data_IF_185523952715
#
_entry.id   IF_185523952715
#
_cell.length_a   1.000
_cell.length_b   1.000
_cell.length_c   1.000
_cell.angle_alpha   90.00
_cell.angle_beta   90.00
_cell.angle_gamma   90.00
#
_symmetry.space_group_name_H-M   'P 1'
#
loop_
_entity.id
_entity.type
_entity.pdbx_description
1 polymer ?
#
# COMPACT_ATOMS: atom_id res chain seq x y z
N UNK A 1 11.00 2.84 -10.32
CA UNK A 1 10.12 1.59 -10.34
C UNK A 1 8.54 1.77 -9.74
N UNK A 2 7.55 0.92 -9.98
CA UNK A 2 6.72 1.06 -9.30
C UNK A 2 6.53 0.79 -8.15
N UNK A 3 5.50 1.57 -7.50
CA UNK A 3 5.87 1.52 -5.83
C UNK A 3 4.42 -0.20 -6.05
N UNK A 4 3.36 0.16 -6.84
CA UNK A 4 2.43 -1.00 -6.99
C UNK A 4 3.19 -2.46 -6.93
N UNK A 5 4.23 -1.97 -7.91
CA UNK A 5 4.58 -3.62 -8.75
C UNK A 5 5.44 -4.08 -7.42
N UNK A 6 6.39 -3.23 -7.19
CA UNK A 6 7.58 -3.47 -5.64
C UNK A 6 6.43 -4.13 -4.47
N UNK A 7 5.57 -3.88 -4.49
CA UNK A 7 4.37 -4.12 -3.68
C UNK A 7 3.41 -5.58 -3.88
N UNK A 8 4.17 -6.17 -5.07
CA UNK A 8 3.34 -7.09 -5.88
C UNK A 8 1.46 -6.64 -5.95
N UNK A 9 1.53 -5.63 -5.94
CA UNK A 9 -0.45 -4.82 -6.11
C UNK A 9 -0.11 -4.97 -7.92
N UNK A 10 -1.13 -5.21 -8.35
CA UNK A 10 -1.87 -5.29 -9.83
C UNK A 10 -2.73 -4.13 -9.97
N UNK A 11 -2.38 -3.43 -11.64
CA UNK A 11 -3.46 -3.01 -11.80
C UNK A 11 -4.81 -2.99 -11.63
N UNK A 12 -5.37 -2.07 -11.21
CA UNK A 12 -6.61 -2.51 -10.90
C UNK A 12 -7.29 -3.48 -9.61
N UNK A 13 -6.29 -3.67 -9.13
CA UNK A 13 -6.72 -4.42 -7.60
C UNK A 13 -7.21 -3.74 -7.04
N UNK A 14 -8.24 -4.20 -5.91
CA UNK A 14 -8.48 -3.85 -5.11
C UNK A 14 -7.33 -3.49 -3.67
N UNK A 15 -7.41 -2.23 -3.08
CA UNK A 15 -6.34 -1.91 -1.65
C UNK A 15 -7.29 -1.29 -0.49
N UNK A 16 -6.77 -1.64 0.20
CA UNK A 16 -7.66 -0.75 1.44
C UNK A 16 -6.50 0.62 1.39
N UNK A 17 -6.79 2.20 1.80
CA UNK A 17 -5.87 2.89 2.40
C UNK A 17 -6.63 3.44 3.25
N UNK A 18 -5.42 3.31 4.38
CA UNK A 18 -5.74 3.73 5.75
C UNK A 18 -4.46 5.00 6.28
N UNK A 19 -5.58 6.27 6.59
CA UNK A 19 -5.02 7.41 6.85
C UNK A 19 -4.49 7.92 8.04
N UNK A 20 -2.67 7.78 8.33
CA UNK A 20 -2.21 8.08 9.77
C UNK A 20 -2.39 9.32 10.77
N UNK A 21 -2.69 10.26 9.66
CA UNK A 21 -3.00 11.62 9.85
C UNK A 21 -4.79 12.14 10.56
N UNK A 22 -5.36 11.64 10.11
CA UNK A 22 -7.16 11.76 10.54
C UNK A 22 -7.69 10.28 10.75
N UNK A 23 -7.01 9.17 10.58
CA UNK A 23 -7.71 8.09 10.81
C UNK A 23 -8.50 7.48 9.77
N UNK A 24 -9.01 7.83 8.93
CA UNK A 24 -9.67 7.57 7.77
C UNK A 24 -9.50 6.41 7.06
N UNK A 25 -10.32 5.48 6.87
CA UNK A 25 -10.11 3.59 6.35
C UNK A 25 -10.83 4.22 5.54
N UNK A 26 -10.17 3.20 4.42
CA UNK A 26 -11.78 3.60 2.78
C UNK A 26 -10.76 2.44 1.52
N UNK A 27 -11.57 1.54 0.86
CA UNK A 27 -11.74 0.95 -0.19
C UNK A 27 -11.44 1.63 -1.45
N UNK A 28 -10.55 1.23 -2.41
CA UNK A 28 -10.42 1.43 -3.69
C UNK A 28 -9.50 0.69 -4.29
N UNK A 29 -8.77 1.04 -5.90
CA UNK A 29 -8.79 0.44 -6.56
C UNK A 29 -7.03 0.87 -7.30
N UNK A 30 -6.37 0.38 -7.33
CA UNK A 30 -4.92 0.72 -7.45
C UNK A 30 -4.52 1.18 -9.05
N UNK A 31 -4.07 2.17 -9.25
CA UNK A 31 -4.24 2.81 -11.00
C UNK A 31 -2.20 3.03 -11.12
N UNK A 32 -1.87 2.51 -11.83
CA UNK A 32 -0.56 2.64 -11.93
C UNK A 32 -0.08 4.07 -12.13
N UNK A 33 0.50 4.76 -11.35
CA UNK A 33 1.77 6.18 -11.82
C UNK A 33 2.52 6.10 -12.65
N UNK A 34 2.97 7.48 -13.28
CA UNK A 34 4.38 7.70 -13.81
C UNK A 34 5.67 6.64 -12.93
N UNK A 35 6.53 5.73 -13.70
CA UNK A 35 7.45 5.14 -13.39
C UNK A 35 8.32 5.47 -12.57
N UNK A 36 9.00 5.49 -11.19
CA UNK A 36 10.17 6.10 -10.44
C UNK A 36 9.64 7.34 -9.60
N UNK A 37 8.31 7.92 -10.38
CA UNK A 37 7.93 9.21 -9.61
C UNK A 37 7.53 9.16 -8.24
N UNK A 38 7.47 8.25 -7.41
CA UNK A 38 7.46 8.28 -6.09
C UNK A 38 5.75 9.17 -5.88
N UNK A 39 4.95 8.91 -7.25
CA UNK A 39 3.60 9.14 -6.84
C UNK A 39 2.73 9.08 -6.41
N UNK A 40 1.83 9.60 -5.58
CA UNK A 40 0.99 8.77 -4.69
C UNK A 40 -0.39 9.72 -5.02
N UNK A 41 -1.51 9.85 -5.25
CA UNK A 41 -2.90 10.49 -5.81
C UNK A 41 -3.91 10.15 -5.97
N UNK A 42 -4.94 10.11 -4.83
CA UNK A 42 -6.06 10.18 -4.56
C UNK A 42 -6.71 10.88 -5.01
N UNK A 43 -8.02 10.10 -6.07
CA UNK A 43 -8.60 10.74 -7.04
C UNK A 43 -10.06 10.69 -6.70
N UNK A 44 -10.73 11.63 -7.35
CA UNK A 44 -12.27 11.33 -7.00
C UNK A 44 -12.42 11.53 -5.55
N UNK A 45 -13.89 10.80 -5.45
CA UNK A 45 -13.99 10.79 -4.05
C UNK A 45 -12.85 10.29 -2.71
N UNK A 46 -12.22 9.49 -3.09
CA UNK A 46 -10.55 9.47 -1.99
C UNK A 46 -10.49 10.66 -1.59
N UNK A 47 -10.32 11.38 -2.73
CA UNK A 47 -9.16 12.62 -2.58
C UNK A 47 -10.23 13.29 -0.77
N UNK A 48 -11.12 13.32 -0.86
CA UNK A 48 -12.18 14.07 0.58
C UNK A 48 -11.63 13.35 1.47
N UNK A 49 -11.13 12.04 1.64
CA UNK A 49 -10.46 11.39 2.64
C UNK A 49 -8.93 11.48 3.34
N UNK A 50 -8.65 12.81 2.53
CA UNK A 50 -7.33 13.04 3.18
C UNK A 50 -6.31 14.46 2.26
N UNK A 51 -5.75 14.99 3.00
CA UNK A 51 -5.00 15.84 2.67
C UNK A 51 -2.99 15.57 1.40
N UNK A 52 -3.26 17.14 1.01
CA UNK A 52 -1.38 16.35 0.34
C UNK A 52 -0.42 16.59 1.32
N UNK A 53 0.22 15.61 1.27
CA UNK A 53 1.32 15.80 2.99
C UNK A 53 0.78 14.33 3.69
N UNK A 54 -0.39 14.06 4.07
CA UNK A 54 -1.02 12.86 5.04
C UNK A 54 0.12 11.57 4.42
N UNK A 55 0.40 11.00 5.45
CA UNK A 55 0.97 9.77 6.05
C UNK A 55 0.04 8.53 5.39
N UNK A 56 -0.08 8.33 4.60
CA UNK A 56 -0.93 6.78 4.34
C UNK A 56 -0.25 5.15 4.55
N UNK A 57 -0.91 4.51 4.55
CA UNK A 57 -0.82 2.79 4.25
C UNK A 57 -1.39 2.62 4.02
N UNK A 58 -0.99 1.33 2.00
CA UNK A 58 -1.76 0.83 1.36
C UNK A 58 -1.67 -0.11 1.42
N UNK A 59 -2.68 -1.34 1.74
CA UNK A 59 -2.42 -2.96 1.56
C UNK A 59 -3.53 -3.64 0.69
N UNK A 60 -3.29 -4.28 0.08
CA UNK A 60 -3.82 -5.41 -0.46
C UNK A 60 -4.17 -6.76 0.02
N UNK A 61 -5.18 -7.60 -0.24
CA UNK A 61 -5.72 -8.99 0.67
C UNK A 61 -5.62 -10.02 -0.35
N UNK A 62 -5.42 -10.94 -0.29
CA UNK A 62 -5.74 -12.17 -1.25
C UNK A 62 -6.07 -12.94 -0.17
N UNK A 63 -6.74 -14.30 -1.06
CA UNK A 63 -7.49 -15.18 -0.15
C UNK A 63 -6.50 -16.50 -0.49
N UNK A 64 -6.30 -17.09 0.70
CA UNK A 64 -5.37 -18.46 0.62
C UNK A 64 -6.09 -19.43 1.55
N UNK A 65 -6.12 -20.94 1.31
CA UNK A 65 -6.44 -21.83 1.83
C UNK A 65 -5.73 -21.90 3.52
N UNK A 66 -6.28 -22.46 4.04
CA UNK A 66 -5.57 -22.16 5.51
C UNK A 66 -4.18 -22.42 6.36
N UNK A 67 -4.27 -23.97 5.20
CA UNK A 67 -3.04 -24.29 5.72
C UNK A 67 -1.68 -23.55 4.94
N UNK A 68 -1.65 -22.52 3.87
CA UNK A 68 -0.94 -21.55 3.47
C UNK A 68 -1.17 -20.39 3.78
N UNK A 69 -2.27 -20.27 4.98
CA UNK A 69 -2.32 -18.84 5.71
C UNK A 69 -1.59 -18.82 6.53
N UNK A 70 -1.33 -20.00 7.29
CA UNK A 70 -0.42 -19.89 8.93
C UNK A 70 1.36 -19.79 8.24
N UNK A 71 1.62 -19.89 6.98
CA UNK A 71 2.93 -20.01 6.11
C UNK A 71 2.84 -18.08 5.37
N UNK A 72 2.18 -17.55 4.87
CA UNK A 72 2.05 -16.79 4.09
C UNK A 72 2.45 -15.61 4.29
N UNK A 73 3.57 -14.60 3.66
CA UNK A 73 4.83 -14.09 3.59
C UNK A 73 4.26 -12.71 3.22
N UNK A 74 3.65 -11.67 3.84
CA UNK A 74 3.53 -10.28 2.64
C UNK A 74 4.97 -9.91 2.46
N UNK A 75 4.66 -9.18 0.97
CA UNK A 75 5.25 -8.28 0.88
C UNK A 75 5.48 -7.17 1.02
N UNK A 76 6.45 -6.22 2.11
CA UNK A 76 6.48 -5.31 2.93
C UNK A 76 7.07 -4.54 2.38
N UNK A 77 6.72 -2.98 1.88
CA UNK A 77 7.66 -2.27 0.98
C UNK A 77 7.47 -0.88 1.98
N UNK A 78 8.52 -0.46 2.07
CA UNK A 78 8.88 0.69 3.46
C UNK A 78 9.09 1.79 2.65
N UNK A 79 9.24 3.29 2.60
CA UNK A 79 9.43 4.56 1.89
C UNK A 79 9.84 5.15 2.92
N UNK A 80 10.88 6.05 2.06
CA UNK A 80 10.87 7.57 2.79
C UNK A 80 9.46 8.98 2.62
N UNK A 81 10.48 9.86 3.14
CA UNK A 81 9.32 11.51 3.21
C UNK A 81 9.58 11.37 1.25
N UNK A 82 9.98 10.90 0.40
CA UNK A 82 9.70 11.31 -1.04
C UNK A 82 9.53 10.32 -1.99
N UNK A 83 8.91 9.04 -1.01
CA UNK A 83 8.38 7.81 -1.76
C UNK A 83 8.90 6.80 -2.30
N UNK A 84 9.99 7.00 -1.57
CA UNK A 84 11.10 6.23 -2.53
C UNK A 84 11.54 5.38 -1.42
N UNK A 85 11.58 4.06 -2.31
CA UNK A 85 11.86 2.60 -1.18
C UNK A 85 13.30 2.76 -0.82
N UNK A 86 12.94 2.14 0.71
CA UNK A 86 14.17 2.17 1.23
C UNK A 86 14.56 0.50 1.75
N UNK A 87 13.21 -0.37 1.78
CA UNK A 87 13.26 -1.50 2.10
C UNK A 87 11.93 -2.36 1.68
N UNK A 88 12.20 -3.65 0.87
CA UNK A 88 11.43 -4.43 1.00
C UNK A 88 11.64 -5.86 1.88
N UNK A 89 10.80 -6.28 2.51
CA UNK A 89 10.84 -7.57 3.10
C UNK A 89 9.55 -8.55 2.71
N UNK A 90 9.81 -9.95 2.78
CA UNK A 90 8.76 -10.78 3.11
C UNK A 90 8.89 -11.46 3.92
N UNK A 91 8.20 -11.45 5.41
CA UNK A 91 8.46 -11.73 6.72
C UNK A 91 6.96 -11.71 7.33
N UNK A 92 7.02 -13.05 8.56
CA UNK A 92 5.68 -12.82 9.40
C UNK A 92 6.20 -12.29 10.58
N UNK A 93 6.77 -10.67 10.60
CA UNK A 93 7.67 -10.48 11.89
C UNK A 93 6.45 -9.29 12.19
N UNK A 94 5.82 -10.03 13.58
CA UNK A 94 5.48 -8.75 14.55
C UNK A 94 5.60 -7.49 14.25
N UNK A 95 4.92 -6.64 13.18
CA UNK A 95 5.35 -5.03 12.90
C UNK A 95 4.92 -4.25 14.31
N UNK A 96 6.86 -3.89 14.98
CA UNK A 96 6.04 -3.19 16.70
C UNK A 96 5.78 -1.60 15.28
N UNK A 97 4.05 -1.59 16.29
CA UNK A 97 3.75 -0.30 15.60
C UNK A 97 4.25 0.63 16.84
#
# INVERSE_FOLDING_TARGET
>A
MLLTFSADILPYEQVQVLNINNGARFSSYAIEGARGSGEICLNGAAARLAAKGDIIIILSYCQVEDDQAHNFLPTLVYVNARNAITETKRAVETIPF
#
